data_IF_875021125860
#
_entry.id   IF_875021125860
#
_cell.length_a   1.000
_cell.length_b   1.000
_cell.length_c   1.000
_cell.angle_alpha   90.00
_cell.angle_beta   90.00
_cell.angle_gamma   90.00
#
_symmetry.space_group_name_H-M   'P 1'
#
loop_
_entity.id
_entity.type
_entity.pdbx_description
1 polymer ?
#
# COMPACT_ATOMS: atom_id res chain seq x y z
N UNK A 1 -15.10 6.51 -10.84
CA UNK A 1 -14.58 6.24 -9.72
C UNK A 1 -13.42 5.06 -9.82
N UNK A 2 -12.24 5.41 -9.85
CA UNK A 2 -11.40 4.11 -9.85
C UNK A 2 -11.98 2.56 -9.10
N UNK A 3 -12.19 2.09 -9.41
CA UNK A 3 -12.07 0.50 -8.63
C UNK A 3 -10.58 -0.31 -7.88
N UNK A 4 -9.84 0.35 -8.41
CA UNK A 4 -8.22 -0.04 -7.60
C UNK A 4 -6.90 1.37 -8.01
N UNK A 5 -6.91 1.34 -7.10
CA UNK A 5 -5.64 2.39 -6.73
C UNK A 5 -4.10 1.30 -6.45
N UNK A 6 -3.05 1.67 -7.12
CA UNK A 6 -1.63 0.93 -7.46
C UNK A 6 -1.13 2.04 -6.97
N UNK A 7 -0.03 1.48 -5.95
CA UNK A 7 0.90 2.42 -5.43
C UNK A 7 2.16 1.72 -5.36
N UNK A 8 3.21 2.34 -5.75
CA UNK A 8 4.53 1.80 -5.72
C UNK A 8 5.22 2.08 -5.10
N UNK A 9 5.77 2.07 -4.26
CA UNK A 9 7.06 2.59 -2.98
C UNK A 9 6.47 3.74 -2.62
N UNK A 10 5.58 3.82 -2.40
CA UNK A 10 4.33 6.06 -2.12
C UNK A 10 4.59 6.47 -1.11
N UNK A 11 5.99 5.83 0.04
CA UNK A 11 7.07 6.29 0.58
C UNK A 11 7.75 6.47 1.11
N UNK A 12 8.42 5.80 -0.26
CA UNK A 12 10.10 5.77 0.07
C UNK A 12 11.01 7.16 0.02
N UNK A 13 10.59 8.15 0.23
CA UNK A 13 10.96 10.18 0.20
C UNK A 13 10.53 10.35 1.40
N UNK A 14 9.86 9.66 2.63
CA UNK A 14 9.02 10.18 3.67
C UNK A 14 9.42 10.22 4.81
N UNK A 15 9.76 10.79 5.98
CA UNK A 15 9.78 10.31 7.37
C UNK A 15 8.93 9.20 7.86
N UNK A 16 9.16 8.18 8.79
CA UNK A 16 8.68 6.82 9.02
C UNK A 16 6.95 7.54 9.63
N UNK A 17 6.70 9.07 10.26
CA UNK A 17 5.27 9.28 10.17
C UNK A 17 4.73 9.75 9.23
N UNK A 18 4.94 10.53 8.48
CA UNK A 18 4.83 10.83 7.19
C UNK A 18 4.23 10.27 6.20
N UNK A 19 4.99 8.87 6.29
CA UNK A 19 4.89 7.92 5.95
C UNK A 19 3.44 6.89 6.16
N UNK A 20 3.30 6.80 7.53
CA UNK A 20 2.10 6.52 8.71
C UNK A 20 0.61 7.09 7.92
N UNK A 21 1.28 8.67 8.02
CA UNK A 21 0.02 9.09 7.87
C UNK A 21 -0.62 9.03 6.44
N UNK A 22 0.67 9.32 5.40
CA UNK A 22 0.04 9.33 3.67
C UNK A 22 -0.66 7.36 3.65
N UNK A 23 0.31 6.45 4.05
CA UNK A 23 -0.65 4.84 4.09
C UNK A 23 -2.23 5.15 4.29
N UNK A 24 -2.06 6.14 5.99
CA UNK A 24 -3.68 6.26 6.08
C UNK A 24 -4.71 6.50 5.09
N UNK A 25 -4.10 7.66 4.70
CA UNK A 25 -5.00 8.53 3.83
C UNK A 25 -5.40 7.64 2.18
N UNK A 26 -4.62 6.97 1.77
CA UNK A 26 -4.70 6.65 0.97
C UNK A 26 -5.96 4.94 0.94
N UNK A 27 -5.53 4.56 2.09
CA UNK A 27 -7.14 3.36 2.44
C UNK A 27 -7.77 3.86 3.00
N UNK A 28 -8.34 5.00 3.55
CA UNK A 28 -9.58 6.21 3.63
C UNK A 28 -10.25 6.68 2.57
N UNK A 29 -8.98 7.03 1.64
CA UNK A 29 -9.78 7.20 0.30
C UNK A 29 -10.13 6.35 -0.82
N UNK A 30 -9.31 5.23 -0.27
CA UNK A 30 -10.21 3.84 -1.13
C UNK A 30 -11.23 3.51 -0.33
N UNK A 31 -11.42 3.28 0.74
CA UNK A 31 -12.79 2.59 1.38
C UNK A 31 -14.18 3.39 1.21
N UNK A 32 -13.44 5.14 1.36
CA UNK A 32 -14.85 5.82 1.00
C UNK A 32 -15.08 6.09 -0.90
N UNK A 33 -14.20 5.58 -1.57
CA UNK A 33 -14.09 5.39 -2.94
C UNK A 33 -14.62 3.68 -3.66
N UNK A 34 -15.27 3.01 -2.24
CA UNK A 34 -15.06 1.47 -2.80
C UNK A 34 -14.25 0.80 -3.93
N UNK A 35 -12.52 1.52 -3.78
CA UNK A 35 -11.73 0.96 -4.44
C UNK A 35 -10.89 -0.14 -3.43
N UNK A 36 -10.30 -1.30 -4.60
CA UNK A 36 -9.26 -2.21 -3.90
C UNK A 36 -7.83 -0.83 -4.28
N UNK A 37 -7.19 -1.97 -2.96
CA UNK A 37 -6.02 -1.11 -2.45
C UNK A 37 -4.77 -1.85 -3.11
N UNK A 38 -3.67 -2.01 -4.22
CA UNK A 38 -2.69 -2.90 -4.46
C UNK A 38 -1.47 -1.82 -4.03
N UNK A 39 -0.65 -1.97 -2.84
CA UNK A 39 0.55 -0.97 -2.50
C UNK A 39 2.20 -2.08 -2.88
N UNK A 40 2.63 -1.79 -3.26
CA UNK A 40 4.47 -2.24 -3.46
C UNK A 40 5.04 -1.64 -2.62
N UNK A 41 5.94 -2.15 -1.71
CA UNK A 41 6.60 -1.56 -0.14
C UNK A 41 7.86 -2.59 -0.16
N UNK A 42 9.07 -1.92 0.28
CA UNK A 42 9.80 -2.87 1.35
C UNK A 42 10.02 -2.93 2.92
N UNK A 43 9.06 -1.76 3.05
CA UNK A 43 8.63 -1.42 4.42
C UNK A 43 7.34 -1.96 5.07
N UNK A 44 8.08 -2.81 6.22
CA UNK A 44 7.31 -3.65 6.57
C UNK A 44 6.51 -3.26 8.06
N UNK A 45 6.50 -2.00 8.13
CA UNK A 45 5.40 -1.49 8.62
C UNK A 45 4.37 -0.76 8.04
N UNK A 46 4.59 -0.09 6.29
CA UNK A 46 3.52 -0.12 6.14
C UNK A 46 2.50 -1.07 5.36
N UNK A 47 3.02 -2.22 5.18
CA UNK A 47 2.97 -3.70 4.89
C UNK A 47 1.72 -4.47 6.00
N UNK A 48 2.44 -3.76 7.08
CA UNK A 48 1.59 -4.51 8.62
C UNK A 48 0.50 -3.15 8.28
N UNK A 49 -0.17 -2.57 7.49
CA UNK A 49 -1.47 -1.81 7.73
C UNK A 49 -2.36 -2.70 6.21
N UNK A 50 -2.02 -3.59 5.58
CA UNK A 50 -2.34 -5.03 5.08
C UNK A 50 -3.40 -5.91 5.40
N UNK A 51 -4.39 -6.42 5.24
CA UNK A 51 -4.73 -7.66 5.58
C UNK A 51 -4.27 -8.68 4.41
N UNK A 52 -4.08 -8.67 3.74
CA UNK A 52 -2.94 -9.55 2.69
C UNK A 52 -2.14 -9.06 1.74
N UNK A 53 -1.25 -9.77 2.10
CA UNK A 53 0.19 -9.40 2.12
C UNK A 53 1.17 -10.68 0.82
N UNK A 54 1.80 -10.68 0.30
CA UNK A 54 2.82 -11.41 -1.02
C UNK A 54 3.75 -10.94 -0.99
N UNK A 55 4.69 -11.98 -0.72
CA UNK A 55 6.24 -11.72 -1.59
C UNK A 55 6.67 -11.75 -2.99
N UNK A 56 7.02 -11.06 -3.56
CA UNK A 56 7.03 -10.86 -4.78
C UNK A 56 8.20 -11.91 -5.35
N UNK A 57 9.01 -12.15 -4.52
CA UNK A 57 9.83 -13.27 -4.61
C UNK A 57 9.16 -14.90 -4.90
N UNK A 58 7.62 -15.04 -4.36
CA UNK A 58 7.21 -16.45 -4.37
C UNK A 58 6.63 -16.11 -5.35
N UNK A 59 6.01 -15.43 -6.43
CA UNK A 59 5.35 -15.20 -7.62
C UNK A 59 6.44 -14.83 -8.73
N UNK A 60 7.63 -14.31 -8.81
CA UNK A 60 8.47 -14.61 -9.92
C UNK A 60 9.09 -16.24 -10.11
N UNK A 61 8.90 -17.00 -9.08
CA UNK A 61 9.33 -18.59 -9.01
C UNK A 61 8.25 -19.48 -9.99
N UNK A 62 7.15 -18.94 -10.46
CA UNK A 62 5.94 -19.65 -10.95
C UNK A 62 6.59 -19.93 -12.35
#
# INVERSE_FOLDING_TARGET
KPELLLADEPTGSLDDKNAAAVVEMILELADAAGAAVLLASHDATVLGRFAQRADLADWNRA
#
